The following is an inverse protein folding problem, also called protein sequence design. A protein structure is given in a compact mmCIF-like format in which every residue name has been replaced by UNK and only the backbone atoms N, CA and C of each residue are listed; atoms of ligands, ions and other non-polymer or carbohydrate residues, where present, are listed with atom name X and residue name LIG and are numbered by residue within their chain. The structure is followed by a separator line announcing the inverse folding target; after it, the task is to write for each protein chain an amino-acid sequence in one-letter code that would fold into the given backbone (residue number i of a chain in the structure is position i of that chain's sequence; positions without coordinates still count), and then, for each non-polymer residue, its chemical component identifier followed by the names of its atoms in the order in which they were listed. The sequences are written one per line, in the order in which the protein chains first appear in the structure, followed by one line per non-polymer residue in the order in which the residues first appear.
data_IF_565596533553
#
_entry.id   IF_565596533553
#
_cell.length_a   1.000
_cell.length_b   1.000
_cell.length_c   1.000
_cell.angle_alpha   90.00
_cell.angle_beta   90.00
_cell.angle_gamma   90.00
#
_symmetry.space_group_name_H-M   'P 1'
#
loop_
_entity.id
_entity.type
_entity.pdbx_description
1 polymer ?
#
# COMPACT_ATOMS: atom_id res chain seq x y z
N UNK A 1 2.20 -13.50 18.27
CA UNK A 1 1.00 -13.78 17.79
C UNK A 1 0.95 -12.45 16.80
N UNK A 2 1.22 -12.85 15.21
CA UNK A 2 1.38 -11.32 14.77
C UNK A 2 -0.04 -11.02 14.11
N UNK A 3 -0.46 -9.53 14.19
CA UNK A 3 -1.48 -8.97 13.64
C UNK A 3 -1.89 -9.22 12.60
N UNK A 4 -1.17 -10.27 11.49
CA UNK A 4 -1.79 -10.77 10.15
C UNK A 4 -2.79 -11.61 10.15
N UNK A 5 -3.01 -12.48 11.72
CA UNK A 5 -4.46 -13.53 11.25
C UNK A 5 -5.76 -12.60 11.56
N UNK A 6 -6.03 -11.10 12.19
CA UNK A 6 -7.11 -10.68 12.55
C UNK A 6 -7.97 -10.24 11.31
N UNK A 7 -7.57 -9.67 10.17
CA UNK A 7 -7.94 -9.06 8.80
C UNK A 7 -8.35 -9.87 7.69
N UNK A 8 -8.30 -10.75 7.53
CA UNK A 8 -8.21 -11.82 6.38
C UNK A 8 -9.39 -12.24 7.23
N UNK A 9 -10.62 -12.63 7.94
CA UNK A 9 -11.74 -13.09 8.29
C UNK A 9 -13.19 -12.33 7.78
N UNK A 10 -13.20 -10.93 7.10
CA UNK A 10 -14.41 -10.15 7.39
C UNK A 10 -14.29 -9.49 6.51
N UNK A 11 -13.68 -9.67 4.88
CA UNK A 11 -13.65 -8.96 3.76
C UNK A 11 -13.61 -7.02 4.32
N UNK A 12 -13.55 -6.43 5.37
CA UNK A 12 -13.09 -5.04 5.76
C UNK A 12 -11.78 -4.61 5.09
N UNK A 13 -11.77 -3.62 4.48
CA UNK A 13 -10.51 -2.59 4.68
C UNK A 13 -9.70 -1.94 5.23
N UNK A 14 -8.41 -2.29 5.77
CA UNK A 14 -7.94 -1.70 6.49
C UNK A 14 -6.15 -1.32 6.43
N UNK A 15 -5.34 -0.42 7.16
CA UNK A 15 -3.99 -0.07 6.73
C UNK A 15 -3.51 -0.86 7.90
N UNK A 16 -2.28 -1.14 7.63
CA UNK A 16 -1.35 -2.29 8.08
C UNK A 16 -0.44 -1.55 8.43
N UNK A 17 0.33 -0.55 9.55
CA UNK A 17 1.63 0.05 9.49
C UNK A 17 2.55 -1.43 9.87
N UNK A 18 3.79 -1.31 8.40
CA UNK A 18 4.57 -2.32 8.80
C UNK A 18 6.05 -1.53 8.37
N UNK A 19 6.87 -2.05 8.67
CA UNK A 19 7.94 -1.36 8.46
C UNK A 19 8.76 -2.12 6.75
N UNK A 20 8.16 -3.02 6.27
CA UNK A 20 8.31 -3.73 5.74
C UNK A 20 9.40 -3.66 4.52
N UNK A 21 10.37 -3.46 4.79
CA UNK A 21 11.87 -2.79 4.25
C UNK A 21 12.36 -3.51 3.13
N UNK A 22 12.20 -4.78 3.56
CA UNK A 22 12.98 -5.69 2.38
C UNK A 22 11.46 -5.99 1.56
N UNK A 23 12.22 -6.27 0.34
CA UNK A 23 10.97 -7.07 -0.71
C UNK A 23 10.85 -8.30 -0.78
N UNK A 24 11.80 -9.20 0.04
CA UNK A 24 10.70 -10.56 0.66
C UNK A 24 9.72 -10.62 1.17
N UNK A 25 9.39 -8.96 2.19
CA UNK A 25 8.43 -9.30 2.97
C UNK A 25 7.03 -8.44 2.61
N UNK A 26 7.40 -7.78 1.59
CA UNK A 26 6.09 -7.31 0.28
C UNK A 26 5.54 -8.38 -0.42
N UNK A 27 6.51 -9.54 -1.12
CA UNK A 27 6.08 -10.51 -1.35
C UNK A 27 5.39 -11.71 -0.62
N UNK A 28 5.68 -11.44 0.43
CA UNK A 28 4.75 -12.69 1.46
C UNK A 28 3.22 -12.19 2.08
N UNK A 29 3.68 -10.53 1.68
CA UNK A 29 2.48 -9.96 2.30
C UNK A 29 1.59 -10.10 0.45
N UNK A 30 2.19 -10.16 -0.21
CA UNK A 30 1.09 -9.96 -1.84
C UNK A 30 0.76 -11.36 -1.97
N UNK A 31 1.31 -12.37 -1.37
CA UNK A 31 1.00 -13.97 -1.74
C UNK A 31 -0.15 -14.32 -0.59
N UNK A 32 -0.19 -13.60 0.35
CA UNK A 32 -1.80 -13.62 1.84
C UNK A 32 -2.47 -13.09 0.97
N UNK A 33 -2.50 -11.97 0.05
CA UNK A 33 -4.07 -11.51 -0.63
C UNK A 33 -3.18 -10.64 -2.01
N UNK A 34 -4.09 -11.09 -3.21
CA UNK A 34 -3.84 -10.36 -4.14
C UNK A 34 -4.39 -8.54 -4.32
N UNK A 35 -4.82 -8.38 -3.12
CA UNK A 35 -5.80 -6.50 -2.94
C UNK A 35 -4.76 -6.08 -2.17
N UNK A 36 -3.83 -6.48 -1.78
CA UNK A 36 -2.53 -5.55 -0.73
C UNK A 36 -1.77 -4.79 -1.92
N UNK A 37 -2.17 -3.61 -1.50
CA UNK A 37 -1.33 -2.12 -1.95
C UNK A 37 -0.68 -1.28 -1.05
N UNK A 38 0.92 -0.82 -0.69
CA UNK A 38 1.61 -0.14 -0.45
C UNK A 38 1.29 1.21 -0.51
N UNK A 39 1.27 1.49 0.89
CA UNK A 39 2.13 3.40 1.00
C UNK A 39 3.23 3.24 0.95
N UNK A 40 4.49 3.34 0.44
CA UNK A 40 6.09 3.83 0.49
C UNK A 40 6.00 5.29 1.20
N UNK A 41 6.18 5.56 2.40
CA UNK A 41 6.92 6.64 3.07
C UNK A 41 8.14 7.21 2.88
N UNK A 42 8.67 7.91 1.53
CA UNK A 42 9.69 8.21 1.63
C UNK A 42 10.28 9.06 1.68
N UNK A 43 11.42 9.18 2.57
CA UNK A 43 11.91 10.57 3.16
C UNK A 43 12.72 10.57 3.30
N UNK A 44 13.69 11.62 3.53
CA UNK A 44 15.65 11.89 3.97
C UNK A 44 15.35 11.57 5.25
N UNK A 45 16.86 11.05 5.37
CA UNK A 45 17.16 10.39 7.41
C UNK A 45 16.77 11.89 8.24
N UNK A 46 17.57 12.57 7.66
CA UNK A 46 17.47 14.13 8.60
C UNK A 46 15.84 14.71 9.15
N UNK A 47 15.22 14.54 8.26
CA UNK A 47 13.79 15.03 8.78
C UNK A 47 12.91 13.83 9.03
N UNK A 48 13.31 12.92 9.01
CA UNK A 48 12.74 11.65 9.40
C UNK A 48 12.95 11.46 11.26
N UNK A 49 14.30 11.69 11.45
CA UNK A 49 15.68 11.87 12.57
C UNK A 49 14.76 13.36 12.98
N UNK A 50 14.67 14.59 12.38
CA UNK A 50 14.26 15.58 13.09
C UNK A 50 13.11 15.53 13.94
N UNK A 51 12.03 14.61 12.65
CA UNK A 51 10.67 14.27 13.47
C UNK A 51 10.54 13.65 14.43
N UNK A 52 11.25 12.76 14.67
CA UNK A 52 10.94 11.66 15.85
C UNK A 52 11.87 12.66 16.85
N UNK A 53 13.09 12.91 17.00
CA UNK A 53 13.26 14.28 18.17
C UNK A 53 12.38 15.10 18.88
N UNK A 54 11.11 15.44 17.93
CA UNK A 54 10.33 16.18 18.17
C UNK A 54 9.18 15.52 19.11
N UNK A 55 9.02 14.23 19.00
CA UNK A 55 8.43 13.60 19.99
C UNK A 55 8.81 13.48 21.40
N UNK A 56 8.02 14.23 21.92
CA UNK A 56 8.55 13.64 23.55
C UNK A 56 7.69 12.67 24.09
N UNK A 57 8.56 11.39 24.57
CA UNK A 57 8.19 10.36 24.97
C UNK A 57 8.00 9.27 24.73
N UNK A 58 8.93 8.90 23.11
CA UNK A 58 9.33 7.97 22.25
C UNK A 58 10.85 8.01 21.98
N UNK A 59 11.80 8.15 22.75
CA UNK A 59 13.13 8.27 22.31
C UNK A 59 13.66 6.85 21.22
N UNK A 60 13.14 6.52 20.13
CA UNK A 60 14.08 5.53 19.51
C UNK A 60 15.20 5.79 18.94
N UNK A 61 16.15 4.67 19.49
CA UNK A 61 17.62 5.16 19.17
C UNK A 61 17.80 5.39 18.02
N UNK A 62 18.98 6.36 17.64
CA UNK A 62 18.80 6.82 15.96
C UNK A 62 19.60 5.75 15.28
N UNK A 63 20.42 4.85 16.14
CA UNK A 63 20.76 3.53 15.75
C UNK A 63 20.33 2.84 15.35
N UNK A 64 18.69 2.25 15.68
CA UNK A 64 17.72 2.01 15.08
C UNK A 64 17.12 2.52 14.17
N UNK A 65 17.19 4.07 13.61
CA UNK A 65 16.72 4.58 12.56
C UNK A 65 17.37 4.27 11.31
N UNK A 66 19.17 4.37 11.36
CA UNK A 66 20.01 4.08 10.68
C UNK A 66 19.86 2.42 10.27
N UNK A 67 19.56 1.73 10.97
CA UNK A 67 19.41 0.19 10.57
C UNK A 67 17.92 -0.45 9.68
N UNK A 68 17.52 0.81 9.91
CA UNK A 68 16.05 1.04 8.78
C UNK A 68 16.47 1.51 7.74
N UNK A 69 16.89 2.52 7.35
CA UNK A 69 17.62 2.96 6.12
C UNK A 69 18.86 1.62 5.54
N UNK A 70 19.69 0.93 6.10
CA UNK A 70 20.86 0.01 5.62
C UNK A 70 19.73 -1.50 5.62
N UNK A 71 18.28 -1.35 5.67
CA UNK A 71 17.99 -2.64 5.83
C UNK A 71 16.73 -2.09 4.39
N UNK A 72 16.52 -0.92 3.89
CA UNK A 72 15.34 -0.53 3.29
C UNK A 72 16.05 -0.69 1.51
N UNK A 73 15.26 -2.29 1.12
CA UNK A 73 15.26 -2.30 -0.40
C UNK A 73 14.19 -1.19 -1.06
N UNK A 74 14.60 -0.14 -1.53
CA UNK A 74 13.90 0.93 -2.11
C UNK A 74 12.87 -0.17 -3.38
N UNK A 75 11.95 0.56 -3.82
CA UNK A 75 10.47 -0.30 -4.19
C UNK A 75 11.36 0.11 -5.65
N UNK A 76 11.63 -0.98 -6.49
CA UNK A 76 11.56 -0.78 -8.17
C UNK A 76 10.13 -0.67 -9.08
N UNK A 77 10.39 0.32 -9.94
CA UNK A 77 9.62 0.57 -11.15
C UNK A 77 8.33 -0.73 -11.26
N UNK A 78 8.96 -1.92 -11.37
CA UNK A 78 8.23 -3.06 -11.81
C UNK A 78 7.04 -3.69 -10.29
N UNK A 79 7.31 -3.08 -9.34
CA UNK A 79 6.15 -3.03 -8.35
C UNK A 79 5.44 -1.92 -8.15
N UNK A 80 4.34 -2.21 -9.10
CA UNK A 80 3.12 -1.43 -9.43
C UNK A 80 2.17 -0.82 -8.55
N UNK A 81 1.84 -2.18 -7.19
CA UNK A 81 1.03 -2.00 -6.65
C UNK A 81 1.52 -0.96 -4.94
N UNK A 82 2.71 -0.18 -5.08
CA UNK A 82 3.18 0.64 -4.52
C UNK A 82 3.49 1.98 -4.93
N UNK A 83 2.54 2.67 -4.03
CA UNK A 83 2.64 4.38 -4.25
C UNK A 83 3.61 5.09 -3.18
N UNK A 84 4.61 5.54 -3.97
CA UNK A 84 5.67 6.51 -3.05
C UNK A 84 4.92 8.08 -2.71
N UNK A 85 5.14 8.09 -1.28
CA UNK A 85 4.47 9.59 -0.94
C UNK A 85 5.48 9.73 -0.10
N UNK A 86 6.30 11.01 -0.63
CA UNK A 86 7.30 12.17 0.09
C UNK A 86 6.96 12.78 1.37
N UNK A 87 7.63 12.36 2.37
CA UNK A 87 7.59 12.64 3.81
C UNK A 87 8.23 13.69 3.96
N UNK A 88 8.88 14.58 2.93
CA UNK A 88 9.38 15.36 3.49
C UNK A 88 8.76 16.93 3.72
N UNK A 89 7.51 16.87 3.27
CA UNK A 89 6.19 18.16 3.29
C UNK A 89 5.74 17.41 5.10
N UNK A 90 5.15 18.69 5.17
CA UNK A 90 4.40 18.96 6.35
C UNK A 90 2.86 17.74 6.47
N UNK A 91 2.37 17.79 7.91
CA UNK A 91 1.49 16.26 7.75
C UNK A 91 0.33 16.38 6.77
N UNK A 92 -0.20 17.46 6.69
CA UNK A 92 -1.72 17.78 5.90
C UNK A 92 -0.86 17.49 4.34
N UNK A 93 0.03 17.48 4.06
CA UNK A 93 0.13 17.10 3.20
C UNK A 93 0.67 15.98 2.17
N UNK A 94 1.57 15.32 3.71
CA UNK A 94 1.51 13.95 3.69
C UNK A 94 0.36 13.16 3.47
N UNK A 95 -0.34 13.23 4.10
CA UNK A 95 -1.59 12.94 4.24
C UNK A 95 -2.87 13.15 3.56
N UNK A 96 -2.81 13.93 2.22
CA UNK A 96 -3.56 14.21 1.32
C UNK A 96 -2.52 13.35 0.12
N UNK A 97 -1.73 13.14 0.10
CA UNK A 97 -1.13 12.71 -0.80
C UNK A 97 -1.70 10.64 -0.52
N UNK A 98 -1.53 10.77 0.89
CA UNK A 98 -2.13 8.62 1.05
C UNK A 98 -2.95 8.71 0.33
N UNK A 99 -4.39 10.26 1.05
CA UNK A 99 -5.23 9.91 0.69
C UNK A 99 -5.75 9.71 -1.09
N UNK A 100 -5.26 10.76 -1.61
CA UNK A 100 -5.23 10.50 -3.26
C UNK A 100 -4.58 8.82 -3.85
N UNK A 101 -3.18 8.27 -2.81
CA UNK A 101 -3.08 7.24 -3.86
C UNK A 101 -4.36 6.37 -3.44
N UNK A 102 -4.63 5.97 -2.33
CA UNK A 102 -5.57 5.18 -1.93
C UNK A 102 -6.56 5.11 -2.32
N UNK A 103 -6.93 6.67 -2.92
CA UNK A 103 -8.39 6.62 -3.43
C UNK A 103 -8.15 6.16 -5.52
N UNK A 104 -6.88 6.43 -5.67
CA UNK A 104 -6.58 6.11 -6.76
C UNK A 104 -6.61 4.36 -6.80
N UNK A 105 -5.93 3.67 -5.79
CA UNK A 105 -6.23 2.31 -5.88
C UNK A 105 -7.72 1.68 -5.88
N UNK A 106 -8.41 2.46 -4.95
CA UNK A 106 -10.02 1.99 -4.92
C UNK A 106 -10.51 2.25 -6.49
N UNK A 107 -10.08 3.30 -7.28
CA UNK A 107 -10.55 3.40 -8.36
C UNK A 107 -10.36 2.26 -9.51
N UNK A 108 -8.72 2.29 -9.40
CA UNK A 108 -8.78 1.28 -10.43
C UNK A 108 -9.34 -0.31 -10.14
N UNK A 109 -9.27 -0.88 -8.61
CA UNK A 109 -10.65 -1.76 -8.64
C UNK A 109 -12.46 -2.15 -8.81
N UNK A 110 -12.43 -0.99 -8.41
CA UNK A 110 -13.67 -0.53 -9.33
C UNK A 110 -14.03 -0.83 -10.79
N UNK A 111 -12.83 -0.18 -11.26
CA UNK A 111 -13.07 0.30 -12.88
C UNK A 111 -12.74 -1.11 -13.10
N UNK A 112 -11.97 -1.54 -12.76
CA UNK A 112 -11.64 -3.36 -13.05
C UNK A 112 -13.12 -4.09 -13.25
N UNK A 113 -13.59 -4.33 -11.96
CA UNK A 113 -14.82 -4.96 -11.53
C UNK A 113 -16.10 -4.46 -12.30
N UNK A 114 -16.36 -2.62 -12.89
CA UNK A 114 -17.23 -2.51 -14.04
C UNK A 114 -16.97 -3.13 -15.47
N UNK A 115 -15.83 -3.25 -15.90
CA UNK A 115 -15.19 -3.63 -17.25
C UNK A 115 -15.70 -5.38 -17.30
N UNK A 116 -14.98 -6.16 -16.19
CA UNK A 116 -15.24 -7.25 -15.89
C UNK A 116 -16.71 -7.66 -16.22
N UNK A 117 -17.51 -6.77 -15.36
CA UNK A 117 -19.37 -7.03 -15.25
C UNK A 117 -20.23 -6.36 -16.78
N UNK A 118 -19.83 -5.69 -17.35
CA UNK A 118 -20.12 -5.23 -18.37
C UNK A 118 -19.71 -6.48 -19.74
N UNK A 119 -18.25 -7.03 -19.71
CA UNK A 119 -17.73 -7.52 -20.48
C UNK A 119 -18.70 -9.15 -20.41
N UNK A 120 -19.03 -9.35 -19.36
CA UNK A 120 -19.99 -11.00 -18.61
C UNK A 120 -21.00 -11.16 -19.08
N UNK A 121 -21.81 -9.34 -19.22
CA UNK A 121 -23.33 -9.41 -19.39
C UNK A 121 -23.18 -9.33 -20.98
N UNK A 122 -22.04 -8.67 -21.44
CA UNK A 122 -22.13 -8.85 -23.16
C UNK A 122 -21.64 -10.09 -23.72
N UNK A 123 -20.64 -10.86 -23.12
CA UNK A 123 -20.85 -12.49 -23.36
C UNK A 123 -22.20 -13.74 -23.11
N UNK A 124 -22.88 -13.02 -21.69
CA UNK A 124 -23.95 -13.42 -21.86
C UNK A 124 -24.68 -12.81 -23.06
N UNK A 125 -24.69 -11.92 -23.74
CA UNK A 125 -26.18 -11.40 -24.12
C UNK A 125 -26.34 -12.12 -25.75
N UNK A 126 -24.61 -12.05 -26.18
CA UNK A 126 -24.70 -12.89 -27.39
C UNK A 126 -24.70 -14.49 -27.56
N UNK A 127 -25.01 -14.98 -26.16
CA UNK A 127 -24.70 -16.48 -25.73
C UNK A 127 -26.19 -16.88 -26.24
N UNK A 128 -27.08 -15.77 -26.43
CA UNK A 128 -28.13 -16.19 -26.50
C UNK A 128 -29.27 -15.74 -28.03
N UNK A 129 -28.08 -15.28 -28.55
CA UNK A 129 -28.23 -15.02 -30.23
C UNK A 129 -28.10 -16.37 -31.42
N UNK A 130 -27.54 -17.15 -30.87
CA UNK A 130 -26.82 -18.35 -31.76
C UNK A 130 -28.32 -19.89 -31.54
N UNK A 131 -29.35 -19.71 -31.18
CA UNK A 131 -30.27 -20.61 -31.57
C UNK A 131 -31.26 -19.77 -32.00
N UNK A 132 -30.89 -20.16 -34.14
CA UNK A 132 -31.96 -20.20 -35.01
C UNK A 132 -31.70 -21.11 -36.16
#
# INVERSE_FOLDING_TARGET
MTLHTVFIKKNETGFIVCSSLKKQYRDILRKSSPNVHFLWLDGDYATILQRMQRRAGHFMPPDLLQSQFDALERPCADEHDIARIDVNHDIEHVTEQCRLAVQAFRQALSAFLIIVKALSQAVRSQAFSTTR
#
